data_IF_161067455604
#
_entry.id   IF_161067455604
#
_cell.length_a   1.000
_cell.length_b   1.000
_cell.length_c   1.000
_cell.angle_alpha   90.00
_cell.angle_beta   90.00
_cell.angle_gamma   90.00
#
_symmetry.space_group_name_H-M   'P 1'
#
loop_
_entity.id
_entity.type
_entity.pdbx_description
1 polymer ?
#
# COMPACT_ATOMS: atom_id res chain seq x y z
N UNK A 1 -52.31 -49.65 8.83
CA UNK A 1 -51.53 -49.70 9.91
C UNK A 1 -51.34 -47.77 9.45
N UNK A 2 -51.72 -47.14 10.64
CA UNK A 2 -51.60 -46.20 11.24
C UNK A 2 -50.48 -45.90 12.16
N UNK A 3 -49.13 -44.92 11.44
CA UNK A 3 -48.41 -44.14 12.82
C UNK A 3 -47.69 -42.87 12.15
N UNK A 4 -48.22 -42.21 11.94
CA UNK A 4 -47.81 -40.42 12.59
C UNK A 4 -46.92 -40.27 13.21
N UNK A 5 -46.30 -38.97 12.61
CA UNK A 5 -45.24 -38.52 13.13
C UNK A 5 -44.75 -37.11 12.33
N UNK A 6 -45.23 -36.55 12.80
CA UNK A 6 -44.82 -35.01 12.91
C UNK A 6 -43.44 -34.17 12.93
N UNK A 7 -43.33 -32.92 12.93
CA UNK A 7 -42.17 -32.13 12.96
C UNK A 7 -41.02 -31.76 12.62
N UNK A 8 -39.85 -31.64 12.45
CA UNK A 8 -40.56 -29.33 12.20
C UNK A 8 -39.72 -28.99 11.51
N UNK A 9 -39.86 -27.99 10.67
CA UNK A 9 -39.22 -26.74 9.59
C UNK A 9 -38.30 -26.24 11.14
N UNK A 10 -37.04 -26.13 10.60
CA UNK A 10 -35.86 -25.36 11.08
C UNK A 10 -35.33 -24.08 9.68
N UNK A 11 -36.21 -23.51 10.35
CA UNK A 11 -35.89 -21.95 9.22
C UNK A 11 -34.56 -21.71 9.62
N UNK A 12 -33.41 -21.60 9.01
CA UNK A 12 -32.10 -20.92 9.05
C UNK A 12 -32.00 -19.92 9.13
N UNK A 13 -32.13 -19.04 10.35
CA UNK A 13 -31.93 -17.78 10.34
C UNK A 13 -30.66 -17.31 9.98
N UNK A 14 -30.44 -16.22 8.66
CA UNK A 14 -28.97 -15.42 8.76
C UNK A 14 -28.71 -14.57 10.09
N UNK A 15 -28.05 -14.98 10.70
CA UNK A 15 -26.91 -14.22 12.08
C UNK A 15 -26.06 -12.91 11.14
N UNK A 16 -26.61 -11.86 11.00
CA UNK A 16 -26.39 -10.80 10.66
C UNK A 16 -25.37 -10.18 11.70
N UNK A 17 -24.02 -10.90 12.33
CA UNK A 17 -23.37 -9.70 13.12
C UNK A 17 -23.19 -8.43 12.44
N UNK A 18 -23.65 -7.22 12.34
CA UNK A 18 -23.30 -5.99 12.47
C UNK A 18 -22.25 -5.89 13.53
N UNK A 19 -21.32 -6.06 13.45
CA UNK A 19 -19.72 -5.67 14.37
C UNK A 19 -19.34 -4.20 13.97
N UNK A 20 -20.27 -3.14 13.86
CA UNK A 20 -19.98 -1.52 14.43
C UNK A 20 -19.31 -1.59 15.54
N UNK A 21 -18.48 -1.50 15.36
CA UNK A 21 -17.28 -0.75 16.67
C UNK A 21 -16.08 -0.37 16.03
N UNK A 22 -15.54 0.78 16.02
CA UNK A 22 -15.56 2.14 16.76
C UNK A 22 -15.00 1.67 17.56
N UNK A 23 -13.43 1.53 17.09
CA UNK A 23 -12.83 1.98 17.73
C UNK A 23 -11.69 2.81 17.82
N UNK A 24 -11.47 3.88 18.72
CA UNK A 24 -10.85 4.53 19.33
C UNK A 24 -10.11 4.39 18.61
N UNK A 25 -8.97 5.04 18.16
CA UNK A 25 -7.32 5.00 17.46
C UNK A 25 -6.74 6.31 18.57
N UNK A 26 -6.82 5.67 19.32
CA UNK A 26 -5.60 6.21 20.80
C UNK A 26 -4.97 5.22 20.47
N UNK A 27 -3.89 5.18 19.96
CA UNK A 27 -1.93 4.61 19.55
C UNK A 27 -1.63 5.12 18.38
N UNK A 28 -0.33 5.92 19.09
CA UNK A 28 0.59 6.63 18.52
C UNK A 28 0.17 6.54 16.86
N UNK A 29 0.25 8.37 16.04
CA UNK A 29 0.28 8.27 15.16
C UNK A 29 1.46 7.69 13.94
N UNK A 30 0.93 6.82 13.19
CA UNK A 30 1.99 5.98 12.53
C UNK A 30 1.46 6.61 10.65
N UNK A 31 2.48 7.04 9.97
CA UNK A 31 2.41 7.15 8.94
C UNK A 31 2.67 5.90 8.05
N UNK A 32 1.88 5.46 7.19
CA UNK A 32 2.47 4.37 6.42
C UNK A 32 2.58 5.15 5.08
N UNK A 33 3.68 4.26 4.14
CA UNK A 33 4.11 4.99 3.32
C UNK A 33 4.19 3.76 2.22
N UNK A 34 3.85 3.71 1.03
CA UNK A 34 3.91 3.50 -0.06
C UNK A 34 4.82 3.93 -0.80
N UNK A 35 6.31 3.55 -1.08
CA UNK A 35 6.81 4.39 -1.98
C UNK A 35 7.38 2.85 -3.29
N UNK A 36 8.20 3.86 -4.40
CA UNK A 36 8.71 2.61 -5.54
C UNK A 36 9.83 1.88 -5.14
N UNK A 37 10.12 1.14 -5.23
CA UNK A 37 11.57 0.05 -4.83
C UNK A 37 13.04 1.07 -5.07
N UNK A 38 12.72 1.64 -6.10
CA UNK A 38 13.78 2.75 -6.66
C UNK A 38 14.31 3.69 -5.43
N UNK A 39 13.13 3.82 -4.43
CA UNK A 39 13.42 5.15 -3.34
C UNK A 39 13.22 4.93 -2.18
N UNK A 40 14.15 3.07 -2.23
CA UNK A 40 14.13 2.56 -0.76
C UNK A 40 15.17 3.56 0.53
N UNK A 41 16.04 3.87 -0.20
CA UNK A 41 17.18 4.33 0.51
C UNK A 41 16.63 5.54 1.09
N UNK A 42 16.62 6.81 -0.05
CA UNK A 42 16.02 7.98 0.28
C UNK A 42 14.93 7.96 1.09
N UNK A 43 13.78 6.77 0.76
CA UNK A 43 12.57 6.89 1.63
C UNK A 43 12.80 6.39 3.60
N UNK A 44 13.86 5.63 3.67
CA UNK A 44 14.77 5.42 5.03
C UNK A 44 15.43 6.04 5.50
N UNK A 45 15.66 6.88 4.74
CA UNK A 45 16.52 8.08 5.63
C UNK A 45 15.29 9.08 5.92
N UNK A 46 14.14 9.76 5.27
CA UNK A 46 13.62 10.31 5.30
C UNK A 46 12.40 9.94 6.48
N UNK A 47 11.92 8.74 6.43
CA UNK A 47 11.03 8.46 7.60
C UNK A 47 11.87 8.05 8.99
N UNK A 48 13.12 7.87 8.97
CA UNK A 48 14.34 8.36 10.39
C UNK A 48 14.10 9.54 10.33
N UNK A 49 14.07 10.27 9.57
CA UNK A 49 15.06 11.64 9.84
C UNK A 49 13.58 12.42 10.52
N UNK A 50 12.23 11.94 9.99
CA UNK A 50 10.40 12.74 10.56
C UNK A 50 10.69 11.91 11.37
N UNK A 51 10.70 10.75 11.80
CA UNK A 51 10.61 10.37 13.27
C UNK A 51 11.04 11.32 14.23
N UNK A 52 12.38 11.56 13.87
CA UNK A 52 13.47 12.01 14.50
C UNK A 52 13.03 13.17 15.21
N UNK A 53 12.65 14.28 14.43
CA UNK A 53 11.96 15.39 14.31
C UNK A 53 10.57 15.61 14.87
N UNK A 54 9.36 14.78 14.58
CA UNK A 54 8.29 14.59 15.43
C UNK A 54 7.56 14.16 16.30
N UNK A 55 8.48 12.64 16.32
CA UNK A 55 7.85 12.01 17.43
C UNK A 55 6.88 10.68 16.60
N UNK A 56 6.84 11.24 15.86
CA UNK A 56 5.22 10.38 14.72
C UNK A 56 5.95 8.93 14.36
N UNK A 57 5.80 7.73 14.19
CA UNK A 57 6.72 6.72 13.50
C UNK A 57 5.95 6.72 11.90
N UNK A 58 6.91 6.13 11.36
CA UNK A 58 6.82 6.06 9.24
C UNK A 58 7.36 4.71 9.14
N UNK A 59 6.36 3.93 8.69
CA UNK A 59 6.48 2.53 8.02
C UNK A 59 6.49 2.41 6.76
N UNK A 60 7.18 1.92 6.19
CA UNK A 60 7.35 1.83 4.73
C UNK A 60 7.32 0.77 3.81
N UNK A 61 6.07 0.56 3.11
CA UNK A 61 6.48 -0.84 1.89
C UNK A 61 6.89 -0.07 0.75
N UNK A 62 7.88 -0.44 0.70
CA UNK A 62 9.16 -0.68 -0.31
C UNK A 62 8.31 -2.11 -1.89
N UNK A 63 7.81 -1.77 -3.13
CA UNK A 63 7.87 -2.73 -4.20
C UNK A 63 7.61 -2.00 -5.42
N UNK A 64 7.14 -2.54 -6.43
CA UNK A 64 7.19 -2.37 -7.78
C UNK A 64 5.61 -1.18 -7.38
N UNK A 65 5.41 0.12 -8.61
CA UNK A 65 4.85 1.10 -8.14
C UNK A 65 3.65 0.64 -8.56
N UNK A 66 3.64 -0.37 -9.60
CA UNK A 66 2.39 -0.80 -10.38
C UNK A 66 1.47 -1.89 -9.39
N UNK A 67 2.44 -2.60 -8.29
CA UNK A 67 2.10 -3.54 -7.44
C UNK A 67 1.52 -2.08 -6.56
N UNK A 68 2.11 -1.29 -6.03
CA UNK A 68 1.58 -0.77 -4.84
C UNK A 68 0.05 0.20 -4.65
N UNK A 69 0.12 0.70 -6.26
CA UNK A 69 -0.84 1.23 -7.10
C UNK A 69 -2.55 0.35 -6.69
N UNK A 70 -1.98 -0.92 -6.91
CA UNK A 70 -2.76 -2.13 -7.04
C UNK A 70 -3.06 -2.30 -6.01
N UNK A 71 -2.85 -2.17 -4.85
CA UNK A 71 -2.90 -2.92 -3.42
C UNK A 71 -3.54 -1.63 -2.96
N UNK A 72 -3.11 -0.33 -3.05
CA UNK A 72 -4.21 1.04 -3.01
C UNK A 72 -5.76 1.05 -3.60
N UNK A 73 -5.51 0.53 -4.78
CA UNK A 73 -6.43 0.22 -5.30
C UNK A 73 -7.84 -0.67 -4.85
N UNK A 74 -6.85 -1.65 -4.13
CA UNK A 74 -7.66 -2.84 -3.78
C UNK A 74 -8.00 -2.86 -2.32
N UNK A 75 -7.81 -1.45 -1.63
CA UNK A 75 -8.07 -0.68 -0.11
C UNK A 75 -7.11 -1.22 0.83
N UNK A 76 -5.84 -1.38 0.47
CA UNK A 76 -4.41 -0.84 1.08
C UNK A 76 -4.42 0.57 2.09
N UNK A 77 -4.36 0.35 3.42
CA UNK A 77 -4.16 1.81 4.16
C UNK A 77 -2.98 2.28 3.62
N UNK A 78 -2.59 3.52 2.82
CA UNK A 78 -1.12 4.45 2.62
C UNK A 78 -2.03 5.53 2.66
N UNK A 79 -1.12 6.48 3.44
CA UNK A 79 -1.21 8.03 3.17
C UNK A 79 -0.19 8.25 2.69
N UNK A 80 0.39 8.25 2.39
CA UNK A 80 1.63 8.76 1.07
C UNK A 80 1.98 7.46 0.32
N UNK A 81 1.78 8.25 -0.87
CA UNK A 81 2.04 7.26 -2.13
C UNK A 81 3.28 8.19 -3.20
N UNK A 82 4.14 6.81 -2.99
CA UNK A 82 5.57 7.83 -3.67
C UNK A 82 5.77 7.01 -5.31
N UNK A 83 5.37 6.93 -5.89
CA UNK A 83 5.35 6.48 -7.93
C UNK A 83 6.90 6.57 -7.91
N UNK A 84 7.10 5.75 -9.23
CA UNK A 84 8.36 5.91 -9.44
C UNK A 84 8.05 6.88 -11.13
N UNK A 85 6.82 6.89 -11.63
CA UNK A 85 6.45 7.16 -12.53
C UNK A 85 4.53 7.71 -12.88
N UNK A 86 3.94 8.19 -13.43
CA UNK A 86 3.09 9.50 -13.43
C UNK A 86 1.57 8.00 -13.77
N UNK A 87 2.32 7.18 -14.80
CA UNK A 87 1.37 6.40 -15.24
C UNK A 87 0.20 5.61 -13.93
N UNK A 88 1.57 4.58 -13.09
CA UNK A 88 1.09 4.29 -12.01
C UNK A 88 0.45 5.17 -10.89
N UNK A 89 0.93 6.55 -11.01
CA UNK A 89 0.16 7.65 -10.03
C UNK A 89 -1.35 8.38 -10.66
N UNK A 90 -1.78 8.00 -11.82
CA UNK A 90 -2.20 8.24 -12.44
C UNK A 90 -4.15 6.92 -12.03
N UNK A 91 -3.32 6.16 -11.73
CA UNK A 91 -4.19 4.49 -11.08
C UNK A 91 -5.12 5.06 -9.52
N UNK A 92 -4.38 6.14 -9.11
CA UNK A 92 -5.07 6.25 -7.58
C UNK A 92 -5.15 7.86 -7.45
N UNK A 93 -5.39 8.35 -8.87
CA UNK A 93 -6.09 10.09 -8.84
C UNK A 93 -6.96 10.37 -7.86
N UNK A 94 -7.66 9.25 -7.95
CA UNK A 94 -8.99 9.33 -7.05
C UNK A 94 -8.79 9.99 -5.29
N UNK A 95 -7.90 9.01 -4.78
CA UNK A 95 -7.13 9.14 -3.84
C UNK A 95 -6.45 10.29 -3.43
N UNK A 96 -5.77 10.55 -4.39
CA UNK A 96 -4.05 11.54 -4.63
C UNK A 96 -4.52 12.43 -5.22
N UNK A 97 -5.75 13.61 -5.38
CA UNK A 97 -5.91 14.20 -6.81
C UNK A 97 -4.79 15.70 -6.85
N UNK A 98 -3.93 15.50 -5.74
CA UNK A 98 -2.84 16.99 -5.56
C UNK A 98 -1.52 16.28 -6.07
N UNK A 99 -1.00 15.11 -6.31
CA UNK A 99 0.15 15.04 -6.72
C UNK A 99 1.30 15.60 -7.53
N UNK A 100 2.07 15.53 -6.84
CA UNK A 100 3.14 16.63 -7.04
C UNK A 100 4.90 15.49 -7.66
N UNK A 101 5.07 16.13 -8.96
CA UNK A 101 6.42 15.50 -9.44
C UNK A 101 7.42 16.21 -8.43
N UNK A 102 8.13 15.23 -7.19
CA UNK A 102 9.05 15.81 -6.56
C UNK A 102 10.12 15.17 -7.18
N UNK A 103 11.12 13.87 -7.64
CA UNK A 103 11.98 13.76 -8.33
C UNK A 103 11.56 13.07 -10.07
N UNK A 104 13.14 13.29 -10.61
CA UNK A 104 12.98 12.55 -12.34
C UNK A 104 14.34 12.05 -11.96
N UNK A 105 14.47 10.81 -13.05
CA UNK A 105 15.49 9.75 -12.59
C UNK A 105 16.01 9.59 -14.64
N UNK A 106 17.24 9.16 -14.77
CA UNK A 106 17.53 8.81 -16.08
C UNK A 106 17.70 6.87 -16.03
N UNK A 107 17.34 6.38 -17.38
CA UNK A 107 17.58 4.80 -17.76
C UNK A 107 19.14 5.07 -17.75
N UNK A 108 19.64 4.10 -17.13
CA UNK A 108 20.78 3.51 -17.43
C UNK A 108 21.12 2.58 -17.73
N UNK A 109 22.18 1.86 -18.35
CA UNK A 109 22.84 0.68 -18.48
C UNK A 109 23.84 -0.09 -17.59
N UNK A 110 23.50 -0.81 -16.38
CA UNK A 110 24.39 -0.63 -15.46
C UNK A 110 25.23 -2.54 -16.12
N UNK A 111 26.34 -1.88 -16.02
CA UNK A 111 27.32 -3.46 -16.58
C UNK A 111 28.15 -3.90 -15.25
N UNK A 112 28.93 -5.06 -15.23
CA UNK A 112 29.78 -5.02 -14.77
C UNK A 112 31.10 -4.80 -14.60
N UNK A 113 31.79 -4.67 -13.99
CA UNK A 113 32.80 -3.66 -13.74
C UNK A 113 33.99 -4.15 -14.98
N UNK A 114 34.34 -2.88 -15.69
CA UNK A 114 35.42 -2.82 -16.52
C UNK A 114 34.15 -3.33 -18.08
N UNK A 115 33.18 -3.48 -18.16
CA UNK A 115 32.28 -3.76 -19.32
C UNK A 115 32.85 -4.83 -20.19
N UNK A 116 32.66 -6.43 -19.29
CA UNK A 116 33.76 -7.71 -19.92
C UNK A 116 32.80 -7.42 -21.64
N UNK A 117 31.68 -7.44 -21.74
CA UNK A 117 30.67 -7.64 -22.93
C UNK A 117 30.67 -6.33 -23.69
N UNK A 118 31.57 -5.57 -23.49
CA UNK A 118 31.65 -4.17 -24.17
C UNK A 118 30.27 -3.55 -24.77
N UNK A 119 29.25 -3.84 -24.01
CA UNK A 119 27.83 -2.73 -24.06
C UNK A 119 28.14 -1.52 -23.94
N UNK A 120 27.39 -1.15 -24.92
CA UNK A 120 26.91 0.20 -25.42
C UNK A 120 26.01 0.86 -25.87
N UNK A 121 25.36 2.39 -25.34
CA UNK A 121 23.75 2.52 -25.02
C UNK A 121 23.41 2.77 -26.95
#
# INVERSE_FOLDING_TARGET
>A
MRRTGLLALAAFVPFVALAACGGDADGDDEVVVFAAASLTDAFTDIGAAYTTETGVAVTTSFAGSSDLARQIAEGAPADVFASADLANMAKVAEAAPDAVVFATNRAEIVVEAGNPHGVAD
#
